data_IF_518243861796
#
_entry.id   IF_518243861796
#
_cell.length_a   1.000
_cell.length_b   1.000
_cell.length_c   1.000
_cell.angle_alpha   90.00
_cell.angle_beta   90.00
_cell.angle_gamma   90.00
#
_symmetry.space_group_name_H-M   'P 1'
#
loop_
_entity.id
_entity.type
_entity.pdbx_description
1 polymer ?
#
# COMPACT_ATOMS: atom_id res chain seq x y z
N UNK A 1 -27.73 -41.81 41.05
CA UNK A 1 -26.33 -41.14 41.71
C UNK A 1 -25.64 -41.54 40.58
N UNK A 2 -25.04 -40.41 40.63
CA UNK A 2 -24.50 -38.88 39.99
C UNK A 2 -23.92 -38.49 38.85
N UNK A 3 -24.46 -37.63 37.52
CA UNK A 3 -23.65 -37.49 36.46
C UNK A 3 -22.72 -36.14 36.82
N UNK A 4 -21.28 -37.27 37.10
CA UNK A 4 -19.94 -35.96 37.06
C UNK A 4 -19.94 -35.20 35.84
N UNK A 5 -20.57 -33.44 36.25
CA UNK A 5 -20.51 -32.72 34.86
C UNK A 5 -19.03 -31.95 35.34
N UNK A 6 -17.47 -32.66 34.15
CA UNK A 6 -16.71 -31.80 34.30
C UNK A 6 -17.15 -30.05 33.85
N UNK A 7 -16.87 -29.26 34.53
CA UNK A 7 -16.53 -27.42 34.53
C UNK A 7 -15.35 -27.67 33.68
N UNK A 8 -15.44 -27.54 32.38
CA UNK A 8 -14.18 -27.09 31.93
C UNK A 8 -13.85 -25.54 32.15
N UNK A 9 -13.86 -24.84 32.80
CA UNK A 9 -13.11 -23.74 32.79
C UNK A 9 -12.70 -23.04 31.29
N UNK A 10 -12.51 -22.85 30.24
CA UNK A 10 -12.24 -21.82 29.42
C UNK A 10 -11.55 -20.61 30.09
N UNK A 11 -10.31 -20.59 30.41
CA UNK A 11 -10.04 -19.26 30.82
C UNK A 11 -10.01 -17.70 29.68
N UNK A 12 -10.77 -17.10 29.75
CA UNK A 12 -10.85 -16.25 28.80
C UNK A 12 -10.12 -15.19 29.20
N UNK A 13 -8.74 -15.50 28.14
CA UNK A 13 -7.50 -14.24 28.29
C UNK A 13 -8.00 -13.23 27.49
N UNK A 14 -8.99 -13.02 28.56
CA UNK A 14 -8.99 -11.30 27.93
C UNK A 14 -7.73 -10.55 27.72
N UNK A 15 -7.35 -10.52 26.51
CA UNK A 15 -6.18 -9.78 25.45
C UNK A 15 -7.50 -8.57 25.69
N UNK A 16 -7.34 -7.50 26.77
CA UNK A 16 -7.97 -5.79 26.48
C UNK A 16 -7.45 -5.62 25.16
N UNK A 17 -8.09 -5.93 24.20
CA UNK A 17 -7.92 -4.74 22.42
C UNK A 17 -8.50 -3.77 23.51
N UNK A 18 -7.64 -2.61 23.28
CA UNK A 18 -8.09 -1.19 24.04
C UNK A 18 -8.39 -1.25 22.43
N UNK A 19 -9.62 -0.47 22.55
CA UNK A 19 -10.46 0.08 21.77
C UNK A 19 -9.87 1.49 21.66
N UNK A 20 -8.56 1.34 20.60
CA UNK A 20 -7.94 1.89 20.13
C UNK A 20 -8.55 2.41 19.14
N UNK A 21 -8.96 3.66 18.84
CA UNK A 21 -9.43 4.49 17.16
C UNK A 21 -8.72 3.99 16.08
N UNK A 22 -7.73 3.84 16.75
CA UNK A 22 -6.32 3.30 15.51
C UNK A 22 -6.47 1.49 15.46
N UNK A 23 -6.99 0.64 14.31
CA UNK A 23 -7.20 -0.68 14.14
C UNK A 23 -5.92 -0.90 13.49
N UNK A 24 -4.50 -1.25 14.56
CA UNK A 24 -3.03 -1.43 13.97
C UNK A 24 -3.17 -2.74 13.77
N UNK A 25 -4.00 -3.95 14.10
CA UNK A 25 -4.41 -4.68 13.11
C UNK A 25 -4.24 -4.97 12.01
N UNK A 26 -4.34 -4.02 11.03
CA UNK A 26 -4.44 -3.71 9.74
C UNK A 26 -2.76 -3.65 9.12
N UNK A 27 -1.95 -3.14 9.65
CA UNK A 27 -0.38 -2.77 9.72
C UNK A 27 0.07 -4.59 9.18
N UNK A 28 -0.21 -5.41 9.99
CA UNK A 28 -0.08 -6.82 10.00
C UNK A 28 -0.39 -7.53 9.22
N UNK A 29 -1.71 -6.94 8.45
CA UNK A 29 -2.32 -7.60 7.31
C UNK A 29 -1.62 -7.60 5.76
N UNK A 30 -1.78 -8.77 5.08
CA UNK A 30 -1.04 -8.62 3.72
C UNK A 30 -0.81 -7.55 2.57
N UNK A 31 -2.27 -6.80 2.70
CA UNK A 31 -2.57 -5.88 1.68
C UNK A 31 -1.96 -4.46 2.20
N UNK A 32 -1.87 -4.51 4.30
CA UNK A 32 -1.22 -3.72 5.27
C UNK A 32 -0.26 -3.21 5.02
N UNK A 33 0.64 -4.20 4.69
CA UNK A 33 2.43 -4.98 4.86
C UNK A 33 2.46 -4.10 3.16
N UNK A 34 2.07 -4.96 2.15
CA UNK A 34 2.17 -4.16 0.71
C UNK A 34 2.34 -2.50 0.96
N UNK A 35 1.01 -1.78 1.41
CA UNK A 35 0.90 -0.63 1.56
C UNK A 35 2.24 0.23 2.17
N UNK A 36 2.62 -0.24 3.11
CA UNK A 36 4.01 0.41 4.15
C UNK A 36 4.77 -0.38 3.33
N UNK A 37 4.92 -1.03 2.32
CA UNK A 37 6.33 -1.45 1.79
C UNK A 37 6.33 -0.27 0.72
N UNK A 38 5.12 -0.25 -0.32
CA UNK A 38 5.30 1.06 -1.29
C UNK A 38 5.27 2.23 -0.94
N UNK A 39 5.02 3.03 0.31
CA UNK A 39 4.60 4.18 1.01
C UNK A 39 6.67 4.81 0.97
N UNK A 40 7.19 3.10 1.85
CA UNK A 40 8.69 3.22 1.79
C UNK A 40 9.26 3.32 0.52
N UNK A 41 9.36 2.62 -0.21
CA UNK A 41 9.73 2.53 -1.38
C UNK A 41 9.69 4.33 -2.06
N UNK A 42 8.37 4.71 -2.18
CA UNK A 42 8.14 5.82 -2.52
C UNK A 42 8.97 7.30 -2.23
N UNK A 43 8.71 7.00 -0.31
CA UNK A 43 9.39 8.13 0.31
C UNK A 43 11.05 8.27 -0.03
N UNK A 44 11.26 7.07 -0.04
CA UNK A 44 13.19 7.05 -0.68
C UNK A 44 13.21 7.15 -2.18
N UNK A 45 12.27 6.49 -2.70
CA UNK A 45 12.11 7.25 -4.45
C UNK A 45 12.39 9.00 -4.41
N UNK A 46 11.77 9.16 -3.39
CA UNK A 46 11.41 10.91 -3.77
C UNK A 46 12.60 12.13 -2.78
N UNK A 47 13.14 11.53 -1.67
CA UNK A 47 14.42 11.82 -0.87
C UNK A 47 15.50 11.80 -1.71
N UNK A 48 15.96 10.44 -2.71
CA UNK A 48 16.92 10.46 -3.53
C UNK A 48 16.89 11.38 -4.35
N UNK A 49 15.86 11.88 -5.12
CA UNK A 49 16.11 12.95 -6.12
C UNK A 49 16.24 14.28 -5.65
N UNK A 50 15.05 14.52 -4.59
CA UNK A 50 14.99 15.67 -4.03
C UNK A 50 15.70 16.35 -3.17
N UNK A 51 17.01 15.19 -2.32
CA UNK A 51 18.41 15.63 -1.70
C UNK A 51 19.51 16.11 -2.54
N UNK A 52 19.64 15.71 -4.26
CA UNK A 52 20.41 16.17 -4.91
C UNK A 52 20.13 17.27 -5.17
N UNK A 53 21.67 18.14 -5.75
CA UNK A 53 21.76 19.33 -5.68
C UNK A 53 22.51 19.34 -7.46
N UNK A 54 21.72 19.88 -8.45
CA UNK A 54 21.98 20.32 -9.58
C UNK A 54 21.80 19.38 -10.27
N UNK A 55 20.06 19.18 -11.30
CA UNK A 55 19.57 18.22 -11.34
C UNK A 55 20.32 18.03 -13.32
N UNK A 56 20.84 16.76 -13.65
CA UNK A 56 21.20 17.14 -15.47
C UNK A 56 20.15 16.68 -16.06
N UNK A 57 18.81 17.23 -15.72
CA UNK A 57 17.55 17.31 -16.19
C UNK A 57 16.63 17.40 -15.35
N UNK A 58 16.28 19.00 -15.45
CA UNK A 58 15.58 19.83 -14.67
C UNK A 58 14.10 18.99 -14.83
N UNK A 59 13.31 19.42 -15.84
CA UNK A 59 11.72 18.99 -16.10
C UNK A 59 11.73 17.69 -16.16
N UNK A 60 13.07 16.12 -16.58
CA UNK A 60 12.55 14.87 -15.87
C UNK A 60 12.31 14.59 -14.58
N UNK A 61 13.36 15.33 -13.69
CA UNK A 61 13.13 15.09 -12.60
C UNK A 61 12.60 15.79 -11.34
N UNK A 62 11.56 16.79 -11.86
CA UNK A 62 10.77 17.82 -11.81
C UNK A 62 8.98 16.76 -11.37
N UNK A 63 9.24 16.40 -13.24
CA UNK A 63 7.71 15.42 -13.64
C UNK A 63 8.06 14.06 -12.34
N UNK A 64 9.60 13.16 -12.41
CA UNK A 64 9.12 12.06 -11.29
C UNK A 64 8.94 12.23 -10.13
N UNK A 65 9.46 13.75 -9.44
CA UNK A 65 9.04 14.08 -8.03
C UNK A 65 7.29 14.26 -7.80
N UNK A 66 7.30 15.23 -8.78
CA UNK A 66 5.40 15.40 -8.87
C UNK A 66 5.00 14.00 -8.90
N UNK A 67 5.16 13.20 -9.39
CA UNK A 67 4.26 11.75 -9.69
C UNK A 67 4.61 11.33 -8.42
N UNK A 68 5.84 10.95 -7.76
CA UNK A 68 5.86 10.02 -7.06
C UNK A 68 5.46 11.06 -5.64
N UNK A 69 5.26 12.22 -5.22
CA UNK A 69 4.84 12.66 -4.23
C UNK A 69 3.28 12.55 -4.31
N UNK A 70 2.51 12.64 -5.73
CA UNK A 70 1.51 12.57 -5.54
C UNK A 70 0.76 11.01 -4.89
N UNK A 71 1.43 10.34 -5.84
CA UNK A 71 1.08 8.63 -4.91
C UNK A 71 1.38 8.66 -3.59
N UNK A 72 2.64 9.36 -3.12
CA UNK A 72 3.19 9.25 -2.20
C UNK A 72 1.58 9.54 -1.16
N UNK A 73 1.83 10.37 -1.33
CA UNK A 73 0.13 11.17 -0.40
C UNK A 73 -1.03 10.52 -0.31
N UNK A 74 -1.43 10.44 -1.41
CA UNK A 74 -2.35 9.66 -1.84
C UNK A 74 -2.62 8.14 -0.67
N UNK A 75 -1.26 7.11 -1.23
CA UNK A 75 -1.43 6.00 -0.27
C UNK A 75 -0.94 6.29 1.55
N UNK A 76 -0.75 7.53 1.61
CA UNK A 76 -0.87 7.85 3.26
C UNK A 76 -2.36 8.23 3.60
N UNK A 77 -2.51 8.94 2.65
CA UNK A 77 -4.27 9.35 2.78
C UNK A 77 -5.08 7.99 2.85
N UNK A 78 -4.92 7.08 2.10
CA UNK A 78 -5.76 5.25 1.92
C UNK A 78 -5.14 4.78 3.23
N UNK A 79 -3.95 4.56 3.70
CA UNK A 79 -3.12 3.79 5.18
C UNK A 79 -4.26 4.60 5.84
N UNK A 80 -3.83 5.59 6.24
CA UNK A 80 -4.91 6.84 7.40
C UNK A 80 -6.22 6.18 7.57
N UNK A 81 -6.89 6.42 6.42
CA UNK A 81 -8.14 6.03 6.23
C UNK A 81 -8.62 4.39 6.27
N UNK A 82 -7.59 3.75 6.61
CA UNK A 82 -8.06 2.17 6.76
C UNK A 82 -7.58 2.00 8.16
N UNK A 83 -6.57 2.61 8.90
CA UNK A 83 -6.50 2.94 10.36
C UNK A 83 -7.61 3.00 10.79
N UNK A 84 -7.93 4.47 10.68
CA UNK A 84 -9.11 5.06 11.15
C UNK A 84 -10.30 4.59 11.11
N UNK A 85 -10.58 3.24 10.20
CA UNK A 85 -11.88 2.61 9.49
C UNK A 85 -12.92 3.90 9.12
N UNK A 86 -12.14 4.62 8.59
CA UNK A 86 -12.95 6.38 8.22
C UNK A 86 -13.94 5.64 6.88
N UNK A 87 -13.54 4.19 6.16
CA UNK A 87 -14.28 4.01 5.27
C UNK A 87 -15.63 3.35 5.71
N UNK A 88 -16.50 2.92 7.02
CA UNK A 88 -17.60 2.52 6.92
C UNK A 88 -17.75 4.17 7.55
N UNK A 89 -17.42 5.27 7.60
CA UNK A 89 -18.09 6.76 8.15
C UNK A 89 -18.53 7.22 6.82
N UNK A 90 -17.80 7.02 5.46
CA UNK A 90 -18.43 7.49 4.15
C UNK A 90 -18.80 6.12 3.14
N UNK A 91 -19.76 5.76 3.44
CA UNK A 91 -20.27 4.68 2.70
C UNK A 91 -20.54 5.06 0.69
N UNK A 92 -20.79 6.30 0.54
CA UNK A 92 -21.22 7.01 -0.19
C UNK A 92 -20.09 7.08 -1.45
N UNK A 93 -18.94 6.47 -1.38
CA UNK A 93 -17.53 6.41 -2.62
C UNK A 93 -17.53 4.55 -1.89
N UNK A 94 -17.50 4.37 -3.46
CA UNK A 94 -16.89 3.23 -3.81
C UNK A 94 -15.16 2.99 -3.69
N UNK A 95 -14.61 2.79 -2.60
CA UNK A 95 -13.68 3.38 -1.84
C UNK A 95 -12.58 2.00 -2.49
N UNK A 96 -12.94 0.30 -2.13
CA UNK A 96 -11.94 -0.45 -3.08
C UNK A 96 -11.83 -0.10 -4.90
N UNK A 97 -12.60 0.51 -4.96
CA UNK A 97 -12.67 0.74 -6.55
C UNK A 97 -12.03 2.11 -7.00
N UNK A 98 -11.86 3.23 -5.84
CA UNK A 98 -11.02 4.32 -6.12
C UNK A 98 -9.66 4.02 -5.98
N UNK A 99 -9.34 2.73 -4.88
CA UNK A 99 -8.09 2.17 -4.59
C UNK A 99 -7.37 1.27 -5.88
N UNK A 100 -8.10 0.62 -6.37
CA UNK A 100 -7.98 -0.23 -7.54
C UNK A 100 -7.80 0.82 -8.56
N UNK A 101 -8.20 1.78 -9.22
CA UNK A 101 -7.81 2.94 -9.82
C UNK A 101 -6.45 3.61 -9.47
N UNK A 102 -6.61 3.82 -8.55
CA UNK A 102 -4.92 4.40 -7.71
C UNK A 102 -3.65 3.21 -8.05
N UNK A 103 -4.22 2.47 -7.97
CA UNK A 103 -3.11 1.91 -7.74
C UNK A 103 -2.95 0.85 -9.24
N UNK A 104 -3.84 0.64 -10.52
CA UNK A 104 -3.84 0.65 -11.52
C UNK A 104 -2.62 1.88 -12.20
N UNK A 105 -3.54 3.27 -12.40
CA UNK A 105 -2.92 4.37 -12.63
C UNK A 105 -1.50 4.87 -12.43
N UNK A 106 -1.34 4.68 -10.90
CA UNK A 106 -0.43 4.58 -10.08
C UNK A 106 1.40 3.94 -11.04
N UNK A 107 1.11 2.10 -10.69
CA UNK A 107 1.83 1.35 -11.62
C UNK A 107 2.19 1.95 -12.86
N UNK A 108 1.76 2.41 -13.60
CA UNK A 108 2.20 3.35 -14.68
C UNK A 108 2.28 4.09 -15.24
N UNK A 109 2.24 5.13 -14.81
CA UNK A 109 2.98 6.50 -14.26
C UNK A 109 4.05 6.49 -13.47
N UNK A 110 4.38 6.07 -12.12
CA UNK A 110 5.26 5.08 -11.42
C UNK A 110 6.62 4.78 -12.61
N UNK A 111 5.88 3.71 -13.06
CA UNK A 111 7.31 2.99 -14.21
C UNK A 111 7.28 4.30 -15.03
N UNK A 112 7.04 4.48 -15.80
CA UNK A 112 7.12 5.87 -17.04
C UNK A 112 8.13 6.61 -16.50
N UNK A 113 7.75 6.78 -15.25
CA UNK A 113 8.63 7.92 -14.72
C UNK A 113 10.35 7.73 -14.36
N UNK A 114 10.32 6.20 -14.02
CA UNK A 114 11.51 5.62 -13.42
C UNK A 114 12.22 5.19 -14.74
N UNK A 115 11.59 4.93 -15.95
CA UNK A 115 12.43 4.73 -16.87
C UNK A 115 12.44 5.65 -17.42
N UNK A 116 12.07 7.26 -17.71
CA UNK A 116 12.81 8.12 -17.75
C UNK A 116 13.84 8.33 -16.63
N UNK A 117 13.24 8.48 -15.08
CA UNK A 117 14.54 8.96 -14.34
C UNK A 117 16.10 8.08 -14.75
N UNK A 118 15.82 6.57 -14.93
CA UNK A 118 17.09 5.65 -15.33
C UNK A 118 17.83 6.09 -16.36
N UNK A 119 17.75 6.24 -17.48
CA UNK A 119 18.26 6.61 -18.60
C UNK A 119 18.67 8.33 -18.67
N UNK A 120 17.89 9.11 -17.65
CA UNK A 120 18.47 10.59 -17.86
C UNK A 120 19.46 10.75 -16.40
N UNK A 121 19.47 9.77 -15.57
CA UNK A 121 19.80 9.76 -14.35
C UNK A 121 21.83 9.99 -14.86
N UNK A 122 22.38 9.83 -15.90
CA UNK A 122 24.09 10.35 -16.23
C UNK A 122 24.80 9.90 -15.25
N UNK A 123 24.31 8.78 -14.21
CA UNK A 123 25.31 8.28 -13.70
C UNK A 123 25.30 8.70 -11.83
N UNK A 124 24.11 9.45 -11.75
CA UNK A 124 24.59 10.04 -10.46
C UNK A 124 23.94 9.00 -9.48
N UNK A 125 24.34 8.62 -8.70
CA UNK A 125 24.36 7.18 -8.06
C UNK A 125 22.73 7.27 -7.02
N UNK A 126 22.09 8.45 -6.36
CA UNK A 126 21.18 8.75 -5.58
C UNK A 126 20.12 8.96 -6.59
N UNK A 127 19.93 9.39 -7.70
CA UNK A 127 19.05 9.35 -8.99
C UNK A 127 19.09 8.38 -9.57
N UNK A 128 19.95 7.33 -9.77
CA UNK A 128 19.80 5.79 -9.99
C UNK A 128 18.96 4.85 -8.91
N UNK A 129 19.43 5.21 -7.34
CA UNK A 129 18.44 4.57 -6.39
C UNK A 129 17.60 5.42 -6.45
N UNK A 130 17.04 6.22 -6.55
CA UNK A 130 15.39 6.85 -7.01
C UNK A 130 15.01 6.38 -8.35
N UNK A 131 15.16 5.89 -9.41
CA UNK A 131 15.09 5.31 -10.19
C UNK A 131 14.41 3.68 -9.78
N UNK A 132 15.15 3.12 -9.29
CA UNK A 132 15.09 1.52 -8.35
C UNK A 132 14.21 0.98 -7.80
N UNK A 133 14.62 1.99 -6.92
CA UNK A 133 12.94 2.61 -5.66
C UNK A 133 11.60 2.65 -6.43
N UNK A 134 11.68 4.18 -7.36
CA UNK A 134 9.97 3.63 -8.11
C UNK A 134 9.89 2.60 -8.83
N UNK A 135 11.03 1.39 -9.92
CA UNK A 135 10.92 0.32 -10.04
C UNK A 135 9.99 -0.76 -8.72
N UNK A 136 10.59 -0.48 -7.91
CA UNK A 136 10.65 -1.05 -6.69
C UNK A 136 8.56 -0.91 -6.08
N UNK A 137 8.65 0.14 -5.69
CA UNK A 137 7.22 0.79 -5.80
C UNK A 137 6.30 0.53 -6.88
N UNK A 138 6.41 0.03 -8.39
CA UNK A 138 6.22 0.13 -9.35
C UNK A 138 5.53 -1.52 -8.93
N UNK A 139 6.32 -2.46 -8.64
CA UNK A 139 6.08 -4.33 -8.47
C UNK A 139 5.06 -4.24 -7.20
N UNK A 140 5.56 -3.41 -6.18
CA UNK A 140 4.46 -3.83 -4.94
C UNK A 140 3.18 -3.46 -5.29
N UNK A 141 3.00 -1.87 -6.27
CA UNK A 141 1.64 -1.83 -6.97
C UNK A 141 1.17 -3.02 -7.75
N UNK A 142 1.47 -3.19 -8.49
CA UNK A 142 1.45 -4.51 -9.49
C UNK A 142 1.40 -5.93 -8.83
N UNK A 143 1.98 -6.25 -7.49
CA UNK A 143 1.38 -7.60 -6.80
C UNK A 143 0.38 -7.03 -5.61
N UNK A 144 -0.18 -5.76 -5.45
CA UNK A 144 -1.21 -5.74 -4.71
C UNK A 144 -2.59 -5.81 -5.41
N UNK A 145 -2.54 -5.44 -7.11
CA UNK A 145 -3.07 -5.09 -8.13
C UNK A 145 -3.84 -6.65 -8.13
N UNK A 146 -2.91 -7.76 -8.33
CA UNK A 146 -2.57 -9.15 -8.56
C UNK A 146 -3.58 -9.23 -7.64
N UNK A 147 -3.28 -9.45 -6.00
CA UNK A 147 -3.54 -10.02 -5.23
C UNK A 147 -5.01 -9.77 -5.12
N UNK A 148 -5.61 -8.48 -5.53
CA UNK A 148 -6.86 -8.19 -5.06
C UNK A 148 -7.61 -8.54 -6.34
N UNK A 149 -6.97 -8.76 -7.77
CA UNK A 149 -7.78 -9.38 -8.50
C UNK A 149 -7.79 -11.07 -8.21
N UNK A 150 -6.80 -11.49 -7.74
CA UNK A 150 -6.89 -13.09 -7.28
C UNK A 150 -7.78 -13.67 -6.30
N UNK A 151 -7.84 -12.30 -5.78
CA UNK A 151 -9.27 -12.40 -4.68
C UNK A 151 -10.81 -12.28 -5.10
N UNK A 152 -10.49 -11.46 -5.74
CA UNK A 152 -11.98 -11.30 -6.70
C UNK A 152 -12.48 -11.91 -7.37
N UNK A 153 -11.73 -12.93 -8.40
CA UNK A 153 -11.52 -13.26 -9.40
C UNK A 153 -11.65 -15.32 -8.89
N UNK A 154 -11.30 -15.71 -8.02
CA UNK A 154 -10.74 -17.21 -6.97
C UNK A 154 -11.91 -17.50 -7.13
N UNK A 155 -12.39 -18.64 -7.62
CA UNK A 155 -13.68 -19.41 -7.46
C UNK A 155 -14.28 -19.08 -6.39
N UNK A 156 -15.35 -18.56 -6.49
CA UNK A 156 -16.54 -18.00 -5.23
C UNK A 156 -16.64 -19.11 -5.22
N UNK A 157 -16.03 -19.86 -3.44
CA UNK A 157 -17.03 -20.92 -3.18
C UNK A 157 -18.71 -21.16 -2.88
N UNK A 158 -18.92 -20.89 -4.70
CA UNK A 158 -20.55 -21.86 -4.21
C UNK A 158 -20.38 -23.08 -3.50
N UNK A 159 -20.33 -23.11 -2.22
CA UNK A 159 -20.76 -23.71 -1.10
C UNK A 159 -22.44 -23.40 -1.11
N UNK A 160 -22.92 -24.32 -2.00
CA UNK A 160 -24.13 -25.21 -1.84
C UNK A 160 -24.97 -24.61 -0.86
N UNK A 161 -25.73 -24.19 -0.54
CA UNK A 161 -27.39 -24.40 -1.19
C UNK A 161 -27.65 -25.83 -0.22
N UNK A 162 -28.86 -25.97 0.38
CA UNK A 162 -29.74 -26.86 1.05
C UNK A 162 -29.11 -27.34 2.48
#
# INVERSE_FOLDING_TARGET
MSQTVITTTTLTTSRKSCDGVLNMGYTRTIPGLLKIGQILALLVAFLCVHCVRGWPSWATFQFFEVVVLWFLIALLIFLLMHLFRLQAKMPCINWPLTEYFHYSVGTILIFIASIVAAVKSQGVSALVAGSVFGFLATFLMAVNLWTSYSLSCGPHQTGAAV
#
